data_IF_372442756178
#
_entry.id   IF_372442756178
#
_cell.length_a   1.000
_cell.length_b   1.000
_cell.length_c   1.000
_cell.angle_alpha   90.00
_cell.angle_beta   90.00
_cell.angle_gamma   90.00
#
_symmetry.space_group_name_H-M   'P 1'
#
loop_
_entity.id
_entity.type
_entity.pdbx_description
1 polymer ?
#
# COMPACT_ATOMS: atom_id res chain seq x y z
N UNK A 1 -29.46 -27.08 -32.67
CA UNK A 1 -28.77 -28.19 -33.59
C UNK A 1 -27.30 -27.05 -33.91
N UNK A 2 -26.19 -27.29 -32.75
CA UNK A 2 -25.30 -26.29 -33.37
C UNK A 2 -24.50 -26.81 -34.71
N UNK A 3 -24.23 -25.96 -35.60
CA UNK A 3 -23.69 -25.41 -36.52
C UNK A 3 -22.19 -25.63 -36.61
N UNK A 4 -21.49 -27.06 -36.70
CA UNK A 4 -19.85 -26.88 -36.98
C UNK A 4 -18.85 -25.77 -37.70
N UNK A 5 -19.74 -26.11 -38.85
CA UNK A 5 -19.03 -25.12 -40.03
C UNK A 5 -18.74 -23.52 -39.17
N UNK A 6 -19.63 -22.96 -37.97
CA UNK A 6 -19.14 -21.74 -37.42
C UNK A 6 -17.67 -21.69 -36.50
N UNK A 7 -17.27 -23.03 -36.71
CA UNK A 7 -16.04 -23.35 -35.61
C UNK A 7 -14.78 -23.73 -36.33
N UNK A 8 -14.97 -23.67 -37.81
CA UNK A 8 -14.39 -24.49 -38.97
C UNK A 8 -13.90 -25.82 -38.69
N UNK A 9 -15.02 -26.42 -38.10
CA UNK A 9 -14.56 -28.22 -37.99
C UNK A 9 -16.13 -28.49 -38.95
N UNK A 10 -15.93 -29.61 -39.27
CA UNK A 10 -16.52 -30.75 -39.66
C UNK A 10 -16.77 -31.87 -38.51
N UNK A 11 -17.97 -32.50 -39.01
CA UNK A 11 -18.48 -33.69 -38.03
C UNK A 11 -17.66 -34.77 -37.31
N UNK A 12 -16.95 -35.20 -36.21
CA UNK A 12 -16.22 -36.54 -36.12
C UNK A 12 -16.95 -37.38 -35.04
N UNK A 13 -17.00 -38.35 -35.66
CA UNK A 13 -17.29 -39.47 -34.44
C UNK A 13 -16.34 -40.01 -33.71
N UNK A 14 -16.58 -40.34 -32.46
CA UNK A 14 -15.83 -40.70 -31.12
C UNK A 14 -16.50 -40.61 -29.96
N UNK A 15 -15.96 -42.11 -29.22
CA UNK A 15 -16.31 -42.32 -27.85
C UNK A 15 -15.84 -42.18 -27.11
N UNK A 16 -14.84 -41.61 -27.25
CA UNK A 16 -13.92 -40.69 -25.93
C UNK A 16 -14.86 -39.36 -25.31
N UNK A 17 -15.98 -39.10 -25.63
CA UNK A 17 -16.74 -37.60 -25.05
C UNK A 17 -18.06 -37.55 -25.82
N UNK A 18 -18.74 -37.74 -24.82
CA UNK A 18 -20.57 -38.07 -25.20
C UNK A 18 -20.68 -36.20 -25.43
N UNK A 19 -21.41 -36.10 -26.19
CA UNK A 19 -22.82 -34.72 -25.93
C UNK A 19 -23.12 -34.41 -24.32
N UNK A 20 -23.65 -33.29 -24.07
CA UNK A 20 -24.13 -33.88 -22.19
C UNK A 20 -22.41 -33.90 -21.46
N UNK A 21 -21.40 -34.34 -21.80
CA UNK A 21 -20.57 -34.53 -20.75
C UNK A 21 -19.97 -33.33 -20.40
N UNK A 22 -20.25 -32.92 -18.62
CA UNK A 22 -19.38 -32.02 -18.40
C UNK A 22 -18.04 -32.20 -17.82
N UNK A 23 -17.00 -31.35 -18.17
CA UNK A 23 -15.98 -30.66 -17.73
C UNK A 23 -15.59 -29.69 -16.75
N UNK A 24 -15.65 -29.55 -15.58
CA UNK A 24 -15.62 -28.20 -15.30
C UNK A 24 -17.10 -27.33 -15.47
N UNK A 25 -16.88 -26.54 -16.02
CA UNK A 25 -17.47 -25.66 -16.40
C UNK A 25 -17.84 -25.57 -17.75
N UNK A 26 -17.33 -26.30 -18.89
CA UNK A 26 -17.78 -26.75 -20.46
C UNK A 26 -18.58 -28.29 -20.26
N UNK A 27 -20.08 -27.82 -20.37
CA UNK A 27 -20.97 -28.60 -21.42
C UNK A 27 -20.20 -29.06 -22.33
N UNK A 28 -20.14 -30.10 -23.28
CA UNK A 28 -20.04 -30.61 -24.32
C UNK A 28 -21.20 -30.53 -25.36
N UNK A 29 -21.19 -29.97 -26.25
CA UNK A 29 -22.57 -29.81 -27.08
C UNK A 29 -21.98 -30.33 -28.58
N UNK A 30 -21.15 -30.49 -29.05
CA UNK A 30 -20.58 -31.02 -30.23
C UNK A 30 -19.11 -31.62 -30.28
N UNK A 31 -19.06 -32.83 -31.25
CA UNK A 31 -17.84 -33.18 -31.56
C UNK A 31 -17.20 -32.85 -33.04
N UNK A 32 -16.38 -32.35 -33.17
CA UNK A 32 -15.90 -32.19 -34.44
C UNK A 32 -14.36 -32.28 -35.04
N UNK A 33 -13.99 -32.04 -36.04
CA UNK A 33 -12.07 -32.38 -36.47
C UNK A 33 -12.10 -30.73 -37.24
N UNK A 34 -11.07 -30.19 -37.19
CA UNK A 34 -10.07 -29.48 -37.92
C UNK A 34 -9.50 -30.17 -38.83
N UNK A 35 -9.61 -29.93 -40.21
CA UNK A 35 -9.19 -30.50 -41.31
C UNK A 35 -7.77 -29.92 -41.66
N UNK A 36 -7.47 -28.73 -41.58
CA UNK A 36 -6.60 -27.52 -41.67
C UNK A 36 -4.99 -28.39 -40.23
N UNK A 37 -5.51 -28.43 -38.84
CA UNK A 37 -4.95 -28.62 -37.91
C UNK A 37 -4.77 -30.75 -37.62
N UNK A 38 -5.37 -31.51 -38.67
CA UNK A 38 -5.97 -32.58 -38.47
C UNK A 38 -6.54 -32.97 -36.43
N UNK A 39 -7.01 -32.83 -36.35
CA UNK A 39 -6.87 -33.24 -34.86
C UNK A 39 -8.51 -32.54 -34.68
N UNK A 40 -9.09 -33.25 -33.66
CA UNK A 40 -9.97 -33.48 -32.83
C UNK A 40 -10.45 -32.18 -32.05
N UNK A 41 -11.41 -31.51 -32.05
CA UNK A 41 -12.47 -30.51 -31.54
C UNK A 41 -13.27 -30.74 -30.60
N UNK A 42 -14.02 -30.08 -29.36
CA UNK A 42 -15.13 -29.74 -28.69
C UNK A 42 -15.65 -28.50 -28.44
N UNK A 43 -17.18 -28.31 -29.63
CA UNK A 43 -17.84 -27.47 -29.15
C UNK A 43 -18.40 -27.70 -28.03
N UNK A 44 -18.28 -26.23 -26.79
CA UNK A 44 -18.14 -26.74 -25.33
C UNK A 44 -19.38 -25.32 -25.40
N UNK A 45 -19.90 -25.23 -24.44
CA UNK A 45 -20.66 -24.62 -23.61
C UNK A 45 -20.31 -23.66 -22.24
N UNK A 46 -19.95 -23.12 -21.79
CA UNK A 46 -20.05 -22.48 -20.41
C UNK A 46 -20.69 -22.13 -19.69
N UNK A 47 -20.93 -22.55 -18.57
CA UNK A 47 -21.84 -22.26 -17.42
C UNK A 47 -21.81 -21.24 -17.02
N UNK A 48 -21.14 -20.00 -17.55
CA UNK A 48 -20.97 -18.22 -16.90
C UNK A 48 -21.43 -17.82 -18.47
N UNK A 49 -22.34 -18.71 -19.23
CA UNK A 49 -23.35 -17.64 -20.12
C UNK A 49 -21.91 -17.14 -21.69
N UNK A 50 -21.42 -17.56 -21.53
CA UNK A 50 -20.39 -16.82 -22.81
C UNK A 50 -20.92 -17.85 -23.94
N UNK A 51 -20.56 -17.15 -25.25
CA UNK A 51 -21.13 -17.43 -26.48
C UNK A 51 -19.94 -19.44 -26.27
N UNK A 52 -20.63 -20.73 -26.97
CA UNK A 52 -19.82 -21.14 -27.32
C UNK A 52 -18.54 -21.45 -28.00
N UNK A 53 -17.93 -21.97 -27.74
CA UNK A 53 -16.31 -21.89 -28.30
C UNK A 53 -15.97 -23.56 -28.46
N UNK A 54 -14.93 -23.48 -29.23
CA UNK A 54 -14.41 -24.87 -29.45
C UNK A 54 -12.71 -24.80 -29.02
N UNK A 55 -12.74 -26.15 -28.60
CA UNK A 55 -11.54 -26.44 -27.23
C UNK A 55 -10.45 -27.91 -28.22
N UNK A 56 -9.55 -27.89 -28.06
CA UNK A 56 -8.75 -29.74 -28.77
C UNK A 56 -9.55 -30.04 -27.58
N UNK A 57 -9.80 -31.72 -28.29
CA UNK A 57 -9.94 -32.58 -27.33
C UNK A 57 -9.33 -32.97 -26.24
N UNK A 58 -7.67 -33.22 -26.70
CA UNK A 58 -6.73 -33.58 -25.86
C UNK A 58 -6.89 -32.75 -24.62
N UNK A 59 -7.21 -31.44 -25.01
CA UNK A 59 -6.48 -29.85 -23.46
C UNK A 59 -8.03 -30.11 -22.88
N UNK A 60 -8.94 -30.99 -23.45
CA UNK A 60 -10.22 -30.69 -22.34
C UNK A 60 -10.33 -32.04 -21.70
N UNK A 61 -9.48 -33.11 -22.30
CA UNK A 61 -9.45 -34.42 -21.42
C UNK A 61 -8.32 -34.16 -20.29
N UNK A 62 -7.39 -33.95 -20.50
CA UNK A 62 -6.06 -33.12 -19.60
C UNK A 62 -6.07 -32.45 -18.59
N UNK A 63 -7.80 -31.54 -18.87
CA UNK A 63 -7.98 -30.89 -17.34
C UNK A 63 -7.27 -29.37 -17.84
N UNK A 64 -6.57 -29.33 -18.91
CA UNK A 64 -6.06 -27.80 -19.53
C UNK A 64 -7.15 -26.57 -19.48
N UNK A 65 -8.48 -27.54 -20.56
CA UNK A 65 -9.59 -26.54 -20.50
C UNK A 65 -10.56 -26.90 -20.01
N UNK A 66 -10.93 -25.95 -18.69
CA UNK A 66 -11.62 -25.49 -17.36
C UNK A 66 -12.93 -24.86 -17.55
N UNK A 67 -12.80 -23.53 -18.73
CA UNK A 67 -13.88 -22.78 -19.11
C UNK A 67 -13.64 -21.76 -19.75
N UNK A 68 -14.51 -20.50 -20.62
CA UNK A 68 -14.05 -19.89 -21.02
C UNK A 68 -13.14 -18.82 -21.05
N UNK A 69 -12.48 -18.92 -19.83
CA UNK A 69 -11.31 -17.96 -19.12
C UNK A 69 -11.72 -17.53 -17.92
N UNK A 70 -13.75 -17.69 -17.61
CA UNK A 70 -14.34 -16.56 -16.39
C UNK A 70 -13.44 -17.59 -15.37
N UNK A 71 -13.49 -18.93 -15.08
CA UNK A 71 -12.54 -19.19 -14.23
C UNK A 71 -10.99 -18.18 -13.70
N UNK A 72 -10.49 -18.06 -14.65
CA UNK A 72 -9.10 -17.47 -14.79
C UNK A 72 -9.52 -15.45 -14.07
N UNK A 73 -10.54 -15.20 -15.17
CA UNK A 73 -10.71 -13.87 -14.78
C UNK A 73 -11.65 -13.30 -13.02
N UNK A 74 -12.45 -14.53 -12.61
CA UNK A 74 -13.11 -14.48 -11.46
C UNK A 74 -12.02 -14.58 -10.56
N UNK A 75 -10.66 -15.35 -10.33
CA UNK A 75 -9.68 -15.68 -9.69
C UNK A 75 -8.70 -14.34 -9.98
N UNK A 76 -8.55 -13.31 -10.77
CA UNK A 76 -7.99 -12.44 -10.73
C UNK A 76 -8.79 -11.20 -10.58
N UNK A 77 -10.03 -11.09 -10.12
CA UNK A 77 -10.60 -9.88 -9.40
C UNK A 77 -9.91 -10.03 -8.06
N UNK A 78 -9.18 -10.12 -7.66
CA UNK A 78 -8.52 -9.33 -6.24
C UNK A 78 -8.13 -8.32 -6.54
N UNK A 79 -8.83 -6.97 -6.54
CA UNK A 79 -8.70 -5.32 -6.57
C UNK A 79 -8.14 -4.79 -7.73
N UNK A 80 -7.75 -5.59 -8.74
CA UNK A 80 -6.68 -4.66 -9.94
C UNK A 80 -5.60 -3.69 -9.22
N UNK A 81 -5.69 -3.73 -7.84
CA UNK A 81 -4.29 -3.16 -7.27
C UNK A 81 -2.96 -3.92 -6.93
N UNK A 82 -3.22 -4.94 -7.47
CA UNK A 82 -1.77 -5.95 -6.85
C UNK A 82 -0.44 -5.51 -7.43
N UNK A 83 -1.02 -4.30 -8.68
CA UNK A 83 0.56 -3.67 -9.10
C UNK A 83 -0.10 -2.10 -8.77
N UNK A 84 -0.63 -1.70 -7.89
CA UNK A 84 -0.97 -0.49 -7.82
C UNK A 84 -0.07 0.01 -6.56
N UNK A 85 0.59 1.54 -6.55
CA UNK A 85 1.57 1.73 -5.23
C UNK A 85 0.67 1.26 -3.74
N UNK A 86 -0.42 1.84 -3.63
CA UNK A 86 -1.31 1.79 -2.54
C UNK A 86 -1.48 0.34 -2.00
N UNK A 87 -1.42 -0.67 -3.19
CA UNK A 87 -1.39 -2.23 -2.18
C UNK A 87 -0.19 -2.58 -1.93
N UNK A 88 1.17 -2.01 -2.11
CA UNK A 88 2.72 -2.27 -1.61
C UNK A 88 2.76 -1.00 -0.15
N UNK A 89 1.66 -0.16 -0.03
CA UNK A 89 1.79 0.56 1.74
C UNK A 89 0.87 -0.47 2.33
N UNK A 90 -0.07 -0.93 2.02
CA UNK A 90 -1.04 -1.89 2.50
C UNK A 90 -0.27 -2.94 3.36
N UNK A 91 0.48 -3.75 2.09
CA UNK A 91 1.27 -5.10 2.19
C UNK A 91 2.48 -4.62 3.35
N UNK A 92 2.97 -3.36 3.22
CA UNK A 92 4.05 -3.36 3.92
C UNK A 92 4.02 -2.94 5.43
N UNK A 93 2.52 -2.17 5.69
CA UNK A 93 2.08 -2.17 7.08
C UNK A 93 1.89 -2.98 8.08
N UNK A 94 1.14 -4.21 7.40
CA UNK A 94 1.29 -6.04 7.72
C UNK A 94 1.88 -6.11 8.05
N UNK A 95 3.56 -6.36 7.12
CA UNK A 95 4.55 -7.18 7.29
C UNK A 95 5.15 -6.29 8.59
N UNK A 96 5.66 -5.01 8.53
CA UNK A 96 6.15 -4.12 10.07
C UNK A 96 5.64 -4.59 11.12
N UNK A 97 4.10 -4.79 10.72
CA UNK A 97 3.12 -5.82 12.15
C UNK A 97 2.95 -7.00 12.70
N UNK A 98 3.37 -7.72 11.51
CA UNK A 98 3.01 -9.49 12.26
C UNK A 98 4.04 -10.35 11.39
N UNK A 99 5.42 -9.53 11.01
CA UNK A 99 6.06 -10.89 10.40
C UNK A 99 7.77 -10.57 11.03
N UNK A 100 7.86 -11.42 12.68
CA UNK A 100 9.04 -10.99 13.04
C UNK A 100 10.18 -11.38 12.46
N UNK A 101 10.39 -11.80 11.74
CA UNK A 101 11.70 -11.85 10.66
C UNK A 101 11.73 -10.74 9.68
N UNK A 102 10.70 -9.75 10.14
CA UNK A 102 11.03 -8.11 9.31
C UNK A 102 12.13 -7.69 10.22
N UNK A 103 13.32 -6.75 9.72
CA UNK A 103 13.93 -5.67 10.01
C UNK A 103 13.47 -4.44 11.07
N UNK A 104 12.05 -3.86 11.01
CA UNK A 104 11.36 -3.34 11.12
C UNK A 104 10.58 -3.75 12.09
N UNK A 105 10.02 -4.99 12.39
CA UNK A 105 9.57 -5.50 13.41
C UNK A 105 9.52 -5.04 14.93
N UNK A 106 10.58 -5.18 14.75
CA UNK A 106 11.49 -5.03 16.73
C UNK A 106 10.35 -3.29 17.07
N UNK A 107 10.42 -2.86 16.48
CA UNK A 107 10.04 -1.40 16.06
C UNK A 107 8.25 -1.23 15.84
N UNK A 108 7.57 -1.82 15.51
CA UNK A 108 6.45 -2.01 15.48
C UNK A 108 5.69 -3.35 15.93
N UNK A 109 5.88 -4.54 15.36
CA UNK A 109 4.78 -5.55 15.91
C UNK A 109 5.30 -6.21 17.28
N UNK A 110 6.79 -5.70 16.77
CA UNK A 110 7.02 -5.90 18.83
C UNK A 110 6.97 -4.94 19.87
N UNK A 111 6.56 -4.09 19.19
CA UNK A 111 5.93 -2.78 20.25
C UNK A 111 4.33 -3.77 20.66
N UNK A 112 4.04 -4.29 20.34
CA UNK A 112 2.49 -4.43 20.04
C UNK A 112 1.69 -3.72 19.01
N UNK A 113 1.89 -3.14 18.17
CA UNK A 113 1.34 -1.97 17.35
C UNK A 113 0.65 -3.03 16.26
N UNK A 114 -0.57 -3.14 16.30
CA UNK A 114 -1.22 -3.64 15.12
C UNK A 114 -2.05 -2.71 13.99
N UNK A 115 -2.59 -3.74 13.12
CA UNK A 115 -3.39 -2.72 11.82
C UNK A 115 -4.70 -3.00 12.58
N UNK A 116 -5.94 -2.35 12.49
CA UNK A 116 -7.27 -2.71 13.02
C UNK A 116 -7.71 -3.78 12.20
N UNK A 117 -9.09 -4.22 12.47
CA UNK A 117 -9.67 -5.65 12.07
C UNK A 117 -10.59 -5.22 10.71
N UNK A 118 -10.92 -3.71 10.54
CA UNK A 118 -11.44 -3.49 9.12
C UNK A 118 -10.31 -3.42 8.19
N UNK A 119 -8.98 -3.08 8.21
CA UNK A 119 -8.11 -2.83 7.48
C UNK A 119 -7.46 -4.36 7.05
N UNK A 120 -7.51 -5.29 7.66
CA UNK A 120 -7.01 -7.07 6.93
C UNK A 120 -8.03 -7.10 5.76
N UNK A 121 -9.17 -6.53 5.27
CA UNK A 121 -9.94 -6.63 4.07
C UNK A 121 -8.97 -5.21 3.11
N UNK A 122 -8.44 -5.02 2.12
CA UNK A 122 -7.92 -4.40 1.50
C UNK A 122 -8.96 -2.95 0.55
N UNK A 123 -10.08 -3.75 0.55
CA UNK A 123 -10.99 -3.05 -0.01
C UNK A 123 -11.56 -2.07 1.11
N UNK A 124 -12.00 -2.28 2.34
CA UNK A 124 -11.68 -1.48 3.24
C UNK A 124 -10.52 -0.15 3.78
N UNK A 125 -9.35 -0.68 3.45
CA UNK A 125 -8.22 0.19 3.21
C UNK A 125 -8.55 1.22 1.85
N UNK A 126 -8.70 0.59 1.21
CA UNK A 126 -8.94 1.83 -0.06
C UNK A 126 -10.04 2.74 0.38
N UNK A 127 -11.30 2.12 0.38
CA UNK A 127 -12.11 3.30 0.89
C UNK A 127 -11.89 4.21 1.52
N UNK A 128 -11.39 3.83 2.80
CA UNK A 128 -11.00 4.90 3.86
C UNK A 128 -9.57 5.86 3.73
N UNK A 129 -8.43 5.20 2.51
CA UNK A 129 -7.45 5.73 2.40
C UNK A 129 -7.34 6.52 1.07
N UNK A 130 -7.55 5.45 -0.57
CA UNK A 130 -7.27 5.60 -1.59
C UNK A 130 -7.61 7.62 -2.08
N UNK A 131 -9.28 7.92 -1.33
CA UNK A 131 -9.64 9.23 -1.88
C UNK A 131 -8.39 10.22 -1.33
N UNK A 132 -7.38 9.59 -0.55
CA UNK A 132 -6.69 10.93 -0.58
C UNK A 132 -4.83 10.50 -0.99
N UNK A 133 -4.86 9.56 -1.40
CA UNK A 133 -3.67 8.84 -1.99
C UNK A 133 -3.05 9.45 -3.23
N UNK A 134 -1.67 9.67 -2.78
CA UNK A 134 -1.01 10.01 -4.54
C UNK A 134 0.51 8.94 -4.11
N UNK A 135 0.77 8.32 -5.91
CA UNK A 135 2.01 8.12 -5.95
C UNK A 135 3.16 7.74 -4.95
N UNK A 136 4.04 9.07 -4.27
CA UNK A 136 4.77 9.41 -3.97
C UNK A 136 4.28 9.65 -2.20
N UNK A 137 3.38 9.49 -1.65
CA UNK A 137 3.28 9.08 -0.32
C UNK A 137 3.34 7.81 0.26
N UNK A 138 3.21 8.18 1.56
CA UNK A 138 3.98 7.12 2.46
C UNK A 138 2.57 6.83 3.70
N UNK A 139 2.22 5.80 4.12
CA UNK A 139 1.50 5.53 5.34
C UNK A 139 2.06 6.08 6.86
N UNK A 140 1.72 7.03 7.16
CA UNK A 140 2.34 7.25 8.61
C UNK A 140 1.09 7.23 9.71
N UNK A 141 1.72 7.07 10.73
CA UNK A 141 0.36 7.16 11.99
C UNK A 141 1.09 8.67 12.49
N UNK A 142 -0.25 9.28 13.09
CA UNK A 142 -0.05 10.71 13.61
C UNK A 142 0.11 10.12 15.14
N UNK A 143 -0.21 9.54 15.74
CA UNK A 143 0.18 8.81 17.17
C UNK A 143 1.29 7.58 16.59
N UNK A 144 2.96 7.90 16.95
CA UNK A 144 3.43 6.81 16.92
C UNK A 144 3.57 5.54 17.70
N UNK A 145 3.07 5.75 18.85
CA UNK A 145 2.71 4.66 19.63
C UNK A 145 1.14 3.69 19.56
N UNK A 146 0.63 4.40 19.04
CA UNK A 146 -0.46 3.88 18.16
C UNK A 146 -1.03 3.09 17.58
N UNK A 147 -1.87 2.04 16.85
CA UNK A 147 -2.24 1.15 15.75
C UNK A 147 -2.46 1.88 14.88
N UNK A 148 -2.13 1.33 13.70
CA UNK A 148 -2.96 1.57 12.30
C UNK A 148 -4.09 1.67 12.02
N UNK A 149 -5.00 2.41 12.20
CA UNK A 149 -6.35 2.99 12.04
C UNK A 149 -6.88 3.71 10.82
N UNK A 150 -7.43 4.46 10.38
CA UNK A 150 -8.09 5.35 9.41
C UNK A 150 -7.79 6.73 10.37
N UNK A 151 -8.47 6.93 11.52
CA UNK A 151 -7.92 7.83 12.61
C UNK A 151 -7.05 8.24 13.07
N UNK A 152 -5.67 7.18 13.33
CA UNK A 152 -4.43 7.48 13.10
C UNK A 152 -3.80 7.24 12.03
N UNK A 153 -4.10 7.07 11.06
CA UNK A 153 -3.18 7.18 10.00
C UNK A 153 -3.20 8.45 8.81
N UNK A 154 -2.60 8.77 8.25
CA UNK A 154 -2.20 9.57 7.20
C UNK A 154 -1.10 9.29 6.12
N UNK A 155 -1.57 9.92 4.62
CA UNK A 155 -0.75 10.14 3.58
C UNK A 155 0.61 11.14 3.79
N UNK A 156 1.86 10.88 4.24
CA UNK A 156 2.75 11.86 4.48
C UNK A 156 3.39 11.95 3.03
N UNK A 157 4.68 12.99 3.00
CA UNK A 157 6.15 13.23 2.04
C UNK A 157 7.21 12.69 2.62
N UNK A 158 7.99 12.18 2.48
CA UNK A 158 9.53 12.22 2.85
C UNK A 158 9.70 13.19 4.05
N UNK A 159 9.32 14.10 3.68
CA UNK A 159 9.57 15.43 3.94
C UNK A 159 8.66 15.88 5.93
N UNK A 160 7.53 15.57 5.34
CA UNK A 160 6.61 15.54 6.48
C UNK A 160 6.90 14.61 7.34
N UNK A 161 7.26 13.51 7.22
CA UNK A 161 7.97 12.51 8.17
C UNK A 161 9.07 13.28 8.92
N UNK A 162 9.43 13.87 9.12
CA UNK A 162 11.21 14.06 9.58
C UNK A 162 10.47 15.26 10.67
N UNK A 163 9.05 15.73 11.16
CA UNK A 163 8.63 16.37 11.70
C UNK A 163 7.90 15.02 13.45
N UNK A 164 7.37 14.21 12.48
CA UNK A 164 6.97 13.11 13.71
C UNK A 164 8.23 12.31 13.79
N UNK A 165 9.47 12.51 13.27
CA UNK A 165 10.40 11.17 14.22
C UNK A 165 10.63 11.74 15.52
N UNK A 166 10.71 10.35 16.42
CA UNK A 166 10.74 10.45 17.97
C UNK A 166 11.74 11.68 18.30
N UNK A 167 13.03 12.01 17.22
CA UNK A 167 14.00 13.13 17.71
C UNK A 167 13.78 14.34 17.72
N UNK A 168 12.48 14.21 16.74
CA UNK A 168 12.47 16.03 16.77
C UNK A 168 11.83 16.71 17.98
N UNK A 169 12.47 17.11 18.59
CA UNK A 169 12.13 18.21 19.54
C UNK A 169 10.62 19.47 19.13
N UNK A 170 9.66 19.15 20.03
CA UNK A 170 8.41 20.06 19.95
C UNK A 170 8.28 20.88 20.98
N UNK A 171 8.14 22.11 20.53
CA UNK A 171 7.92 23.80 21.37
C UNK A 171 6.58 23.96 20.82
N UNK A 172 6.06 24.12 22.31
CA UNK A 172 4.57 24.62 22.07
C UNK A 172 4.91 26.19 22.08
N UNK A 173 4.18 27.24 21.56
CA UNK A 173 4.33 28.32 22.03
C UNK A 173 2.99 29.25 21.56
N UNK A 174 2.49 29.94 22.06
CA UNK A 174 1.59 30.90 21.42
C UNK A 174 0.56 30.06 20.79
N UNK A 175 -0.23 28.55 21.22
CA UNK A 175 -1.10 28.12 20.94
C UNK A 175 -1.07 27.01 19.81
N UNK A 176 0.30 27.44 19.45
CA UNK A 176 1.06 26.43 18.64
C UNK A 176 2.31 25.52 18.17
N UNK A 177 2.09 24.49 18.37
CA UNK A 177 3.51 23.26 18.24
C UNK A 177 4.15 23.02 17.30
N UNK A 178 5.07 23.51 17.13
CA UNK A 178 6.36 22.90 15.83
C UNK A 178 7.45 22.75 16.52
N UNK A 179 8.17 22.13 15.65
CA UNK A 179 9.69 21.44 15.75
C UNK A 179 10.59 22.82 16.33
N UNK A 180 11.54 22.59 16.53
CA UNK A 180 13.08 23.45 16.90
C UNK A 180 13.30 24.57 15.13
N UNK A 181 13.54 23.20 14.10
CA UNK A 181 13.76 23.73 12.93
C UNK A 181 12.74 24.48 12.20
N UNK A 182 11.32 24.50 12.19
CA UNK A 182 10.19 25.03 12.00
C UNK A 182 10.63 26.85 12.70
N UNK A 183 10.08 26.78 14.28
CA UNK A 183 11.06 27.85 15.04
C UNK A 183 11.78 28.41 14.74
N UNK A 184 12.92 28.17 14.51
CA UNK A 184 14.48 28.76 13.97
C UNK A 184 14.26 29.35 12.13
N UNK A 185 12.73 28.54 11.29
CA UNK A 185 12.72 29.44 10.32
C UNK A 185 11.96 30.57 10.23
N UNK A 186 10.78 30.39 11.35
CA UNK A 186 10.07 31.42 11.81
C UNK A 186 10.55 32.60 12.63
N UNK A 187 11.27 32.58 13.24
CA UNK A 187 11.92 33.62 14.13
C UNK A 187 12.95 34.20 13.46
N UNK A 188 14.03 32.95 12.54
CA UNK A 188 15.32 33.75 11.98
C UNK A 188 16.32 33.36 12.91
N UNK A 189 15.88 32.70 14.08
CA UNK A 189 17.14 32.57 14.86
C UNK A 189 17.73 31.49 15.08
N UNK A 190 19.11 31.05 14.17
CA UNK A 190 19.64 30.03 14.02
C UNK A 190 19.04 28.74 14.90
N UNK A 191 18.81 27.50 14.23
CA UNK A 191 18.87 26.12 14.83
C UNK A 191 19.94 26.04 15.88
N UNK A 192 20.95 26.51 16.26
CA UNK A 192 22.35 25.82 16.90
C UNK A 192 21.70 26.61 18.30
N UNK A 193 21.32 27.74 17.88
CA UNK A 193 20.63 28.47 19.12
C UNK A 193 20.06 28.74 19.86
N UNK A 194 18.31 28.07 19.19
CA UNK A 194 17.12 27.33 19.60
C UNK A 194 17.80 26.26 20.52
N UNK A 195 18.71 25.27 20.06
CA UNK A 195 18.78 23.81 20.35
C UNK A 195 19.67 23.92 21.30
N UNK A 196 20.67 25.00 21.84
CA UNK A 196 20.99 25.21 23.04
C UNK A 196 20.39 26.10 24.42
N UNK A 197 19.66 26.96 23.74
CA UNK A 197 18.86 27.56 24.58
C UNK A 197 17.73 26.40 25.50
N UNK A 198 16.72 25.74 24.49
CA UNK A 198 16.14 25.03 25.02
C UNK A 198 16.68 23.71 25.30
N UNK A 199 17.62 22.61 24.91
CA UNK A 199 18.09 21.73 25.25
C UNK A 199 19.25 21.56 26.58
N UNK A 200 20.21 22.79 26.57
CA UNK A 200 21.24 23.15 27.42
C UNK A 200 21.00 23.47 28.51
N UNK A 201 20.67 24.60 27.98
CA UNK A 201 19.87 25.96 28.82
C UNK A 201 18.36 25.68 29.74
N UNK A 202 18.11 24.98 28.90
CA UNK A 202 16.55 24.89 29.44
C UNK A 202 15.56 25.56 29.77
N UNK A 203 15.63 26.60 28.94
CA UNK A 203 14.70 27.77 28.92
C UNK A 203 13.54 27.64 28.92
N UNK A 204 12.58 28.28 28.65
CA UNK A 204 10.81 28.60 28.65
C UNK A 204 11.06 28.46 27.08
N UNK A 205 10.05 27.92 26.11
CA UNK A 205 9.57 28.30 25.08
C UNK A 205 9.29 29.96 25.09
N UNK A 206 8.82 30.44 25.76
CA UNK A 206 8.94 31.82 25.52
C UNK A 206 10.07 32.85 25.56
N UNK A 207 10.70 32.10 26.73
CA UNK A 207 12.03 33.26 26.69
C UNK A 207 13.23 32.65 25.88
N UNK A 208 13.25 31.37 25.06
CA UNK A 208 13.80 30.68 24.15
C UNK A 208 13.95 31.29 22.67
N UNK A 209 12.49 31.71 22.23
CA UNK A 209 12.07 32.16 21.27
C UNK A 209 12.25 33.93 21.35
N UNK A 210 12.26 34.43 22.48
CA UNK A 210 11.47 35.98 22.13
C UNK A 210 12.77 36.85 22.81
N UNK A 211 14.22 35.79 23.72
CA UNK A 211 15.08 36.50 24.02
C UNK A 211 15.87 36.90 22.97
N UNK A 212 16.66 38.41 22.61
CA UNK A 212 17.56 38.83 21.95
C UNK A 212 18.45 38.08 21.46
N UNK A 213 19.16 37.62 20.14
CA UNK A 213 20.26 37.32 19.98
C UNK A 213 21.19 38.06 19.79
N UNK A 214 22.25 38.04 20.88
CA UNK A 214 23.60 38.71 20.92
C UNK A 214 24.81 38.69 19.86
N UNK A 215 24.98 39.87 19.18
CA UNK A 215 26.27 40.02 18.56
C UNK A 215 28.00 39.28 19.45
N UNK A 216 28.24 38.61 18.12
CA UNK A 216 29.28 38.36 18.64
C UNK A 216 30.49 39.60 19.71
N UNK A 217 29.97 40.90 19.29
CA UNK A 217 30.98 42.58 19.58
C UNK A 217 29.91 42.21 21.20
N UNK A 218 28.44 42.03 21.91
CA UNK A 218 27.78 42.00 22.82
C UNK A 218 28.03 40.82 23.67
N UNK A 219 28.38 39.85 22.99
CA UNK A 219 28.98 39.15 23.94
C UNK A 219 30.18 38.93 24.24
N UNK A 220 31.22 39.01 23.68
CA UNK A 220 32.53 39.82 24.16
C UNK A 220 32.34 40.49 25.50
N UNK A 221 31.40 41.80 25.13
CA UNK A 221 31.45 42.96 26.22
C UNK A 221 30.94 42.55 26.95
N UNK A 222 29.78 41.74 27.21
CA UNK A 222 29.02 40.62 28.39
C UNK A 222 30.00 40.32 29.18
N UNK A 223 30.67 39.41 28.23
CA UNK A 223 32.29 38.41 29.10
C UNK A 223 32.87 39.11 29.91
N UNK A 224 33.32 40.03 29.10
CA UNK A 224 34.40 40.68 29.93
C UNK A 224 33.96 41.67 31.06
N UNK A 225 32.71 42.43 31.22
CA UNK A 225 31.51 42.99 32.42
C UNK A 225 32.13 41.99 33.39
N UNK A 226 31.34 40.22 33.14
CA UNK A 226 30.95 39.65 34.17
C UNK A 226 32.63 38.93 35.22
N UNK A 227 33.40 39.09 34.20
CA UNK A 227 34.89 38.81 34.52
C UNK A 227 35.31 39.88 35.05
N UNK A 228 35.55 41.11 35.39
CA UNK A 228 35.64 42.21 36.18
C UNK A 228 35.10 43.07 36.91
N UNK A 229 33.82 42.47 37.46
CA UNK A 229 32.81 42.70 38.21
C UNK A 229 32.68 41.39 39.52
N UNK A 230 33.85 40.64 39.68
CA UNK A 230 33.90 40.23 40.65
C UNK A 230 34.85 40.68 41.54
#
# INVERSE_FOLDING_TARGET
MIKLSYFDLVPHKTDSVKVGQVFERLTVLATGKSLVKKRAFIVVQCSCGSPPKSVEMTNLKAGKSKSCGCITKERNTTHGCNKHPIHFRWLSMHYRCYTPNNKDYPRYGGRGIKVCERWHDFRNFIEDMYPTFRKYLQIERKDNNGNYTPENCKWATRSGQALNRRTCHKITFEGRTMSISEWAKETGIKYNTLSKRIIDMKLSPEEALTQKVLTHKESAQNALRCRWNK
#
